data_IF_213064375067
#
_entry.id   IF_213064375067
#
_cell.length_a   1.000
_cell.length_b   1.000
_cell.length_c   1.000
_cell.angle_alpha   90.00
_cell.angle_beta   90.00
_cell.angle_gamma   90.00
#
_symmetry.space_group_name_H-M   'P 1'
#
loop_
_entity.id
_entity.type
_entity.pdbx_description
1 polymer ?
#
# COMPACT_ATOMS: atom_id res chain seq x y z
N UNK A 1 27.78 -21.32 5.82
CA UNK A 1 26.40 -21.75 5.84
C UNK A 1 25.68 -20.49 6.53
N UNK A 2 24.37 -20.59 6.59
CA UNK A 2 23.22 -19.67 6.75
C UNK A 2 22.54 -20.30 7.55
N UNK A 3 21.70 -19.89 8.31
CA UNK A 3 20.69 -20.04 9.42
C UNK A 3 19.80 -19.04 9.94
N UNK A 4 18.68 -19.48 9.53
CA UNK A 4 17.30 -18.72 10.66
C UNK A 4 16.94 -19.51 11.53
N UNK A 5 16.72 -18.47 12.79
CA UNK A 5 15.89 -18.93 14.05
C UNK A 5 15.83 -17.57 14.91
N UNK A 6 14.68 -18.25 15.74
CA UNK A 6 14.31 -16.75 16.93
C UNK A 6 14.87 -16.59 17.97
N UNK A 7 15.90 -17.88 18.42
CA UNK A 7 16.80 -18.07 19.73
C UNK A 7 17.89 -18.26 19.22
N UNK A 8 18.80 -18.40 20.17
CA UNK A 8 20.29 -18.62 19.78
C UNK A 8 20.57 -20.17 19.45
N UNK A 9 21.70 -20.31 18.50
CA UNK A 9 21.36 -22.11 18.44
C UNK A 9 23.26 -22.34 18.29
N UNK A 10 23.20 -23.37 19.16
CA UNK A 10 24.87 -23.52 19.52
C UNK A 10 24.84 -24.91 18.16
N UNK A 11 25.88 -24.46 17.26
CA UNK A 11 26.13 -25.15 16.92
C UNK A 11 27.86 -25.89 16.82
N UNK A 12 28.61 -25.77 17.54
CA UNK A 12 29.82 -26.10 18.06
C UNK A 12 29.45 -27.91 17.68
N UNK A 13 29.21 -28.34 18.15
CA UNK A 13 29.04 -30.00 17.48
C UNK A 13 28.85 -30.37 15.70
N UNK A 14 28.17 -29.14 15.69
CA UNK A 14 28.19 -29.93 14.15
C UNK A 14 29.24 -29.07 13.02
N UNK A 15 29.27 -28.35 13.55
CA UNK A 15 30.51 -27.57 13.15
C UNK A 15 31.87 -28.23 13.04
N UNK A 16 32.21 -28.63 14.25
CA UNK A 16 33.58 -29.89 14.75
C UNK A 16 33.33 -31.17 13.25
N UNK A 17 31.87 -32.25 13.18
CA UNK A 17 31.93 -32.97 12.21
C UNK A 17 31.46 -32.61 10.78
N UNK A 18 31.49 -31.40 10.98
CA UNK A 18 31.52 -30.83 8.84
C UNK A 18 32.81 -30.27 8.71
N UNK A 19 33.75 -29.81 9.80
CA UNK A 19 35.21 -29.48 9.68
C UNK A 19 35.63 -30.32 9.19
N UNK A 20 35.58 -31.83 9.95
CA UNK A 20 36.29 -32.52 9.96
C UNK A 20 36.16 -33.83 8.36
N UNK A 21 34.62 -33.68 8.19
CA UNK A 21 34.34 -34.06 6.84
C UNK A 21 34.83 -33.12 5.78
N UNK A 22 34.73 -32.30 5.59
CA UNK A 22 34.93 -30.79 4.70
C UNK A 22 36.66 -30.64 4.84
N UNK A 23 37.03 -30.47 5.59
CA UNK A 23 38.38 -30.05 5.85
C UNK A 23 38.67 -28.77 5.30
N UNK A 24 37.43 -27.97 5.74
CA UNK A 24 37.68 -26.74 5.23
C UNK A 24 36.77 -26.04 6.77
N UNK A 25 37.69 -24.33 6.59
CA UNK A 25 36.87 -23.60 7.83
C UNK A 25 35.55 -23.03 7.76
N UNK A 26 34.87 -23.63 8.35
CA UNK A 26 33.59 -23.56 8.52
C UNK A 26 32.68 -22.56 9.35
N UNK A 27 31.80 -21.72 8.77
CA UNK A 27 31.12 -20.42 9.58
C UNK A 27 29.40 -20.78 9.40
N UNK A 28 29.18 -20.54 10.79
CA UNK A 28 27.60 -20.33 10.88
C UNK A 28 27.32 -18.60 10.32
N UNK A 29 26.01 -18.19 10.08
CA UNK A 29 26.08 -16.95 10.19
C UNK A 29 24.40 -16.84 9.95
N UNK A 30 24.24 -15.78 11.23
CA UNK A 30 22.48 -16.05 11.35
C UNK A 30 21.89 -14.87 10.64
N UNK A 31 21.06 -15.35 9.75
CA UNK A 31 20.45 -14.04 8.86
C UNK A 31 18.72 -14.01 9.16
N UNK A 32 18.44 -12.65 8.74
CA UNK A 32 17.04 -12.78 9.15
C UNK A 32 16.30 -12.64 8.86
N UNK A 33 14.75 -12.88 8.72
CA UNK A 33 13.59 -13.82 7.84
C UNK A 33 13.77 -13.25 6.46
N UNK A 34 13.87 -11.83 6.07
CA UNK A 34 13.81 -10.98 4.70
C UNK A 34 14.86 -12.06 3.94
N UNK A 35 16.37 -11.31 4.46
CA UNK A 35 17.53 -12.27 3.94
C UNK A 35 17.10 -13.64 3.50
N UNK A 36 16.57 -14.81 4.49
CA UNK A 36 16.10 -15.97 4.16
C UNK A 36 15.50 -15.90 2.59
N UNK A 37 14.26 -15.20 2.44
CA UNK A 37 13.62 -15.13 1.68
C UNK A 37 14.05 -14.06 0.52
N UNK A 38 14.58 -13.64 0.52
CA UNK A 38 15.20 -12.94 -0.75
C UNK A 38 16.19 -14.13 -1.34
N UNK A 39 17.27 -14.74 -0.41
CA UNK A 39 17.91 -15.82 -0.95
C UNK A 39 16.98 -17.11 -1.59
N UNK A 40 16.20 -17.50 -0.87
CA UNK A 40 15.18 -18.60 -1.15
C UNK A 40 14.43 -18.29 -3.08
N UNK A 41 13.77 -17.07 -3.00
CA UNK A 41 13.21 -16.35 -3.78
C UNK A 41 11.75 -16.68 -3.93
N UNK A 42 11.21 -16.46 -4.58
CA UNK A 42 9.59 -16.34 -4.75
C UNK A 42 8.53 -15.62 -5.20
N UNK A 43 7.23 -15.80 -5.60
CA UNK A 43 6.23 -14.81 -6.34
C UNK A 43 5.84 -14.22 -5.15
N UNK A 44 5.94 -12.59 -5.03
CA UNK A 44 4.87 -11.45 -4.37
C UNK A 44 3.98 -11.28 -4.63
N UNK A 45 3.23 -11.16 -3.94
CA UNK A 45 1.30 -10.95 -4.08
C UNK A 45 1.14 -9.78 -5.44
N UNK A 46 2.24 -9.46 -5.93
CA UNK A 46 1.91 -8.54 -7.04
C UNK A 46 2.04 -9.26 -8.67
N UNK A 47 2.53 -10.43 -7.91
CA UNK A 47 2.39 -11.52 -8.85
C UNK A 47 4.19 -11.58 -9.86
N UNK A 48 4.81 -10.89 -9.30
CA UNK A 48 6.18 -10.84 -9.77
C UNK A 48 7.19 -11.77 -8.84
N UNK A 49 8.17 -11.72 -9.56
CA UNK A 49 9.67 -11.94 -8.38
C UNK A 49 9.56 -11.09 -7.12
N UNK A 50 10.14 -11.49 -6.01
CA UNK A 50 10.13 -11.09 -5.20
C UNK A 50 11.76 -9.91 -5.34
N UNK A 51 11.06 -8.82 -5.02
CA UNK A 51 11.79 -7.62 -5.20
C UNK A 51 13.62 -7.46 -4.55
N UNK A 52 13.31 -8.31 -3.31
CA UNK A 52 14.69 -8.35 -2.14
C UNK A 52 15.30 -9.54 -3.31
N UNK A 53 14.92 -10.33 -3.78
CA UNK A 53 15.48 -11.34 -4.28
C UNK A 53 16.02 -11.10 -6.32
N UNK A 54 15.64 -10.25 -6.46
CA UNK A 54 15.91 -9.57 -7.67
C UNK A 54 17.02 -8.01 -7.91
N UNK A 55 16.34 -7.04 -7.32
CA UNK A 55 16.85 -5.84 -7.67
C UNK A 55 17.04 -5.37 -6.60
N UNK A 56 16.23 -5.18 -5.37
CA UNK A 56 16.33 -4.37 -4.27
C UNK A 56 16.95 -5.13 -3.07
N UNK A 57 18.28 -5.07 -3.20
CA UNK A 57 19.07 -5.54 -1.97
C UNK A 57 19.18 -4.72 -0.83
N UNK A 58 19.33 -3.66 -0.65
CA UNK A 58 19.22 -2.61 0.23
C UNK A 58 18.19 -1.91 0.83
N UNK A 59 17.54 -2.07 1.57
CA UNK A 59 15.68 -1.82 2.03
C UNK A 59 15.87 -1.24 3.61
N UNK A 60 15.39 0.12 3.53
CA UNK A 60 15.36 0.51 5.28
C UNK A 60 13.87 -0.38 5.92
N UNK A 61 13.94 -0.24 6.84
CA UNK A 61 12.79 -0.78 7.63
C UNK A 61 11.62 0.27 7.36
N UNK A 62 10.51 -0.37 6.68
CA UNK A 62 9.04 -0.09 6.50
C UNK A 62 8.61 0.50 7.80
N UNK A 63 7.53 1.21 8.26
CA UNK A 63 6.87 2.17 8.84
C UNK A 63 5.13 1.78 8.35
N UNK A 64 4.54 2.20 9.10
CA UNK A 64 2.94 2.19 8.95
C UNK A 64 2.53 3.58 8.18
N UNK A 65 2.85 4.29 8.48
CA UNK A 65 3.04 5.82 8.14
C UNK A 65 3.00 5.47 6.40
N UNK A 66 4.18 4.93 6.09
CA UNK A 66 4.51 4.73 4.42
C UNK A 66 2.97 4.30 4.27
N UNK A 67 2.56 3.12 4.30
CA UNK A 67 1.32 2.94 3.79
C UNK A 67 -0.28 3.65 4.20
N UNK A 68 0.16 4.40 5.41
CA UNK A 68 -1.26 5.01 5.74
C UNK A 68 -1.05 6.48 4.25
N UNK A 69 -0.07 7.19 4.20
CA UNK A 69 0.03 8.00 2.90
C UNK A 69 -0.57 7.82 1.69
N UNK A 70 -0.07 6.31 1.43
CA UNK A 70 -0.24 5.94 0.00
C UNK A 70 -1.94 5.19 0.02
N UNK A 71 -2.69 5.55 0.76
CA UNK A 71 -3.84 5.01 1.10
C UNK A 71 -4.16 3.43 0.85
N UNK A 72 -3.27 3.10 1.43
CA UNK A 72 -3.48 1.64 1.90
C UNK A 72 -4.13 1.12 3.01
N UNK A 73 -5.00 0.01 2.83
CA UNK A 73 -5.77 -0.36 4.17
C UNK A 73 -4.60 -1.01 5.19
N UNK A 74 -4.37 -0.57 6.36
CA UNK A 74 -3.86 -0.68 7.83
C UNK A 74 -4.08 -2.47 7.81
N UNK A 75 -4.65 -3.44 7.16
CA UNK A 75 -4.24 -4.59 7.72
C UNK A 75 -3.16 -5.32 7.72
N UNK A 76 -2.95 -5.99 8.43
CA UNK A 76 -1.37 -6.80 8.30
C UNK A 76 -1.07 -7.70 7.29
N UNK A 77 -2.15 -8.44 7.35
CA UNK A 77 -1.75 -9.45 5.89
C UNK A 77 -1.75 -8.76 4.72
N UNK A 78 -2.17 -7.84 4.39
CA UNK A 78 -2.52 -7.15 3.09
C UNK A 78 -0.94 -6.53 3.16
N UNK A 79 -0.61 -5.99 4.21
CA UNK A 79 0.45 -5.39 3.92
C UNK A 79 2.26 -6.07 4.09
N UNK A 80 1.59 -7.25 4.71
CA UNK A 80 2.80 -8.05 5.18
C UNK A 80 3.75 -8.91 3.87
N UNK A 81 5.02 -8.55 3.38
CA UNK A 81 5.30 -9.54 2.52
C UNK A 81 6.28 -11.14 2.21
N UNK A 82 6.28 -11.92 1.50
CA UNK A 82 6.56 -13.52 1.87
C UNK A 82 7.24 -14.01 3.12
N UNK A 83 8.15 -12.78 3.44
CA UNK A 83 9.12 -12.70 4.73
C UNK A 83 8.12 -12.42 6.38
N UNK A 84 6.78 -12.49 6.02
CA UNK A 84 6.44 -11.96 7.37
C UNK A 84 6.68 -10.11 8.07
N UNK A 85 7.60 -9.52 7.28
CA UNK A 85 7.83 -8.46 7.73
C UNK A 85 6.93 -7.52 6.70
N UNK A 86 6.63 -6.24 6.95
CA UNK A 86 6.09 -5.00 5.76
C UNK A 86 6.56 -5.31 4.61
N UNK A 87 5.97 -5.05 3.48
CA UNK A 87 6.65 -4.99 2.40
C UNK A 87 7.58 -3.82 2.00
N UNK A 88 8.37 -4.22 1.42
CA UNK A 88 9.78 -3.91 1.39
C UNK A 88 9.76 -2.28 -0.01
N UNK A 89 8.54 -2.47 -0.66
CA UNK A 89 8.28 -1.82 -2.02
C UNK A 89 7.68 -0.50 -1.38
N UNK A 90 7.00 -0.59 -0.24
CA UNK A 90 6.07 0.65 -0.16
C UNK A 90 6.80 1.21 0.33
N UNK A 91 8.55 1.92 0.92
CA UNK A 91 9.08 2.18 0.93
C UNK A 91 10.06 2.71 -1.02
N UNK A 92 9.58 2.03 -1.59
CA UNK A 92 10.47 2.10 -3.00
C UNK A 92 10.14 2.97 -3.32
N UNK A 93 8.19 2.73 -3.58
CA UNK A 93 7.79 3.52 -4.43
C UNK A 93 6.68 4.75 -3.69
N UNK A 94 7.32 4.89 -2.50
CA UNK A 94 6.93 6.51 -1.89
C UNK A 94 7.25 7.39 -2.28
N UNK A 95 8.53 7.64 -2.89
CA UNK A 95 9.03 9.25 -3.19
C UNK A 95 8.31 9.39 -4.53
N UNK A 96 8.29 8.42 -5.63
CA UNK A 96 7.50 8.51 -6.39
C UNK A 96 5.87 8.74 -6.07
N UNK A 97 4.88 8.44 -5.77
CA UNK A 97 4.28 8.35 -5.20
C UNK A 97 3.42 9.88 -4.55
N UNK A 98 4.60 10.38 -3.61
CA UNK A 98 4.24 12.00 -3.00
C UNK A 98 4.43 12.66 -4.09
N UNK A 99 5.28 12.46 -5.78
CA UNK A 99 5.72 13.24 -6.71
C UNK A 99 4.33 13.29 -7.38
N UNK A 100 3.85 11.92 -7.65
CA UNK A 100 2.61 12.12 -8.40
C UNK A 100 1.70 12.53 -7.56
N UNK A 101 1.42 12.50 -6.63
CA UNK A 101 0.12 13.79 -5.47
C UNK A 101 0.42 14.88 -5.91
N UNK A 102 1.55 15.50 -5.86
CA UNK A 102 1.49 16.87 -5.89
C UNK A 102 1.02 17.20 -7.52
N UNK A 103 0.54 16.71 -8.60
CA UNK A 103 0.00 16.65 -9.60
C UNK A 103 -1.33 17.14 -9.37
N UNK A 104 -2.16 16.26 -8.14
CA UNK A 104 -3.36 15.94 -8.61
C UNK A 104 -4.13 17.47 -7.37
N UNK A 105 -5.34 18.02 -7.65
CA UNK A 105 -5.96 18.86 -6.80
C UNK A 105 -6.44 18.36 -5.32
N UNK A 106 -5.77 19.90 -4.70
CA UNK A 106 -6.37 19.32 -3.16
C UNK A 106 -7.24 18.59 -2.45
N UNK A 107 -7.37 17.70 -1.96
CA UNK A 107 -8.33 17.01 -1.31
C UNK A 107 -9.32 17.83 -0.46
N UNK A 108 -8.43 19.07 -0.38
CA UNK A 108 -10.01 19.81 0.59
C UNK A 108 -10.30 20.60 -0.55
N UNK A 109 -10.55 20.75 -1.87
CA UNK A 109 -11.18 21.32 -2.72
C UNK A 109 -11.97 21.05 -3.15
N UNK A 110 -13.41 21.53 -2.49
CA UNK A 110 -15.20 21.59 -3.10
C UNK A 110 -15.27 21.89 -3.93
N UNK A 111 -16.10 20.77 -4.71
CA UNK A 111 -16.73 21.04 -6.48
C UNK A 111 -18.05 21.67 -6.19
N UNK A 112 -18.40 22.98 -6.87
CA UNK A 112 -19.38 23.80 -6.51
C UNK A 112 -20.17 23.13 -7.79
N UNK A 113 -21.71 22.23 -7.84
CA UNK A 113 -22.20 21.70 -9.16
C UNK A 113 -23.61 22.61 -8.85
N UNK A 114 -24.78 22.28 -9.83
CA UNK A 114 -25.98 22.53 -9.53
C UNK A 114 -26.71 22.20 -8.74
N UNK A 115 -26.21 20.99 -9.03
CA UNK A 115 -26.78 19.70 -7.96
C UNK A 115 -26.58 19.67 -6.15
N UNK A 116 -25.63 20.33 -5.67
CA UNK A 116 -24.98 20.37 -4.82
C UNK A 116 -23.39 20.78 -4.54
N UNK A 117 -22.91 20.73 -3.15
CA UNK A 117 -21.31 20.89 -3.06
C UNK A 117 -21.08 19.34 -2.71
N UNK A 118 -19.77 18.84 -3.69
CA UNK A 118 -18.86 17.69 -3.63
C UNK A 118 -17.82 17.68 -2.96
N UNK A 119 -17.53 17.01 -2.24
CA UNK A 119 -16.46 16.68 -1.52
C UNK A 119 -15.52 15.38 -1.99
N UNK A 120 -14.62 15.84 -1.90
CA UNK A 120 -13.11 14.48 -2.62
C UNK A 120 -13.36 13.33 -1.30
N UNK A 121 -13.36 12.13 -1.44
CA UNK A 121 -13.39 10.95 -0.52
C UNK A 121 -11.80 10.32 -0.63
N UNK A 122 -11.37 10.32 -2.04
CA UNK A 122 -10.24 9.63 -2.10
C UNK A 122 -9.39 9.86 -3.61
N UNK A 123 -8.22 9.62 -3.78
CA UNK A 123 -7.59 9.99 -5.16
C UNK A 123 -7.02 8.32 -5.51
N UNK A 124 -7.63 8.00 -6.65
CA UNK A 124 -6.54 6.87 -7.38
C UNK A 124 -5.56 7.33 -8.15
N UNK A 125 -4.26 7.75 -7.68
CA UNK A 125 -3.33 8.05 -8.45
C UNK A 125 -2.99 7.43 -10.15
N UNK A 126 -3.08 5.91 -9.31
CA UNK A 126 -2.51 5.26 -10.85
C UNK A 126 -3.81 5.38 -12.11
N UNK A 127 -4.22 5.36 -11.62
CA UNK A 127 -6.10 5.84 -12.58
C UNK A 127 -6.26 7.29 -13.03
N UNK A 128 -5.49 7.87 -12.12
CA UNK A 128 -5.72 9.55 -12.48
C UNK A 128 -6.91 10.10 -12.16
N UNK A 129 -7.85 9.53 -11.01
CA UNK A 129 -8.98 9.60 -11.01
C UNK A 129 -9.40 10.09 -9.59
N UNK A 130 -10.07 11.37 -9.38
CA UNK A 130 -10.41 11.49 -7.93
C UNK A 130 -12.01 11.26 -7.69
N UNK A 131 -12.61 10.52 -6.53
CA UNK A 131 -13.67 10.33 -6.49
C UNK A 131 -14.29 10.99 -5.11
N UNK A 132 -15.97 11.49 -5.50
CA UNK A 132 -16.52 12.95 -5.01
C UNK A 132 -17.35 12.20 -4.66
N UNK A 133 -18.27 12.31 -3.52
CA UNK A 133 -19.88 12.45 -3.39
C UNK A 133 -20.26 13.80 -3.15
N UNK A 134 -21.60 14.06 -2.69
CA UNK A 134 -22.36 15.12 -2.56
C UNK A 134 -22.82 15.13 -1.25
N UNK A 135 -23.02 16.33 -0.99
CA UNK A 135 -22.62 16.39 1.06
C UNK A 135 -24.11 16.11 1.46
N UNK A 136 -25.36 16.06 0.69
CA UNK A 136 -26.58 16.13 0.85
C UNK A 136 -27.15 14.22 0.18
N UNK A 137 -26.41 13.79 -0.64
CA UNK A 137 -26.84 12.53 -0.73
C UNK A 137 -26.93 11.56 -0.04
N UNK A 138 -27.62 11.24 0.52
CA UNK A 138 -28.17 9.73 1.66
C UNK A 138 -27.76 8.45 0.47
N UNK A 139 -27.71 8.31 -0.56
CA UNK A 139 -27.42 7.23 -1.21
C UNK A 139 -25.40 6.74 -1.27
N UNK A 140 -24.87 7.32 -0.82
CA UNK A 140 -23.44 7.37 -0.21
C UNK A 140 -22.80 6.84 -2.05
N UNK A 141 -23.37 7.53 -2.84
CA UNK A 141 -22.97 7.18 -4.56
C UNK A 141 -21.35 8.21 -4.46
N UNK A 142 -20.40 7.20 -5.01
CA UNK A 142 -19.31 8.09 -5.56
C UNK A 142 -18.90 8.07 -6.36
N UNK A 143 -18.70 9.29 -7.08
CA UNK A 143 -18.51 9.68 -8.88
C UNK A 143 -16.85 9.59 -9.03
N UNK A 144 -16.29 8.91 -9.78
CA UNK A 144 -15.13 8.80 -10.34
C UNK A 144 -14.91 9.39 -11.67
N UNK A 145 -14.23 10.97 -10.66
CA UNK A 145 -14.06 11.75 -12.10
C UNK A 145 -12.72 11.74 -12.46
N UNK A 146 -12.21 12.26 -14.15
CA UNK A 146 -10.83 11.98 -14.27
C UNK A 146 -10.21 12.99 -13.62
N UNK A 147 -8.58 13.35 -13.10
CA UNK A 147 -8.33 15.06 -12.53
C UNK A 147 -8.34 16.07 -14.06
N UNK A 148 -7.95 15.90 -14.96
CA UNK A 148 -8.49 16.84 -16.12
C UNK A 148 -9.78 17.49 -15.94
N UNK A 149 -10.87 16.43 -15.96
CA UNK A 149 -12.28 17.21 -15.81
C UNK A 149 -12.61 17.81 -13.73
N UNK A 150 -11.77 17.21 -12.99
CA UNK A 150 -11.62 18.04 -11.91
C UNK A 150 -10.98 19.44 -11.87
N UNK A 151 -10.52 19.40 -12.86
CA UNK A 151 -9.76 21.19 -13.16
C UNK A 151 -10.36 21.98 -13.89
N UNK A 152 -11.28 21.17 -14.91
CA UNK A 152 -12.47 22.37 -15.45
C UNK A 152 -13.31 22.54 -14.81
N UNK A 153 -13.35 21.88 -13.85
CA UNK A 153 -15.00 21.99 -12.71
C UNK A 153 -14.35 22.98 -11.83
N UNK A 154 -12.87 23.28 -11.36
CA UNK A 154 -12.31 24.26 -10.77
C UNK A 154 -12.64 25.28 -11.21
N UNK A 155 -11.96 25.17 -12.97
CA UNK A 155 -11.62 26.49 -12.73
C UNK A 155 -13.24 27.35 -13.71
N UNK A 156 -14.02 26.15 -13.59
CA UNK A 156 -15.42 26.97 -13.64
C UNK A 156 -15.92 27.79 -12.17
N UNK A 157 -15.74 26.72 -11.51
CA UNK A 157 -15.77 27.17 -10.13
C UNK A 157 -15.35 28.74 -9.70
N UNK A 158 -14.07 28.92 -10.22
CA UNK A 158 -13.14 30.16 -9.82
C UNK A 158 -13.98 31.20 -10.63
N UNK A 159 -14.49 31.36 -11.63
CA UNK A 159 -15.43 31.99 -13.09
C UNK A 159 -16.88 32.11 -12.04
N UNK A 160 -16.95 31.89 -11.10
CA UNK A 160 -18.14 31.68 -10.27
C UNK A 160 -19.12 31.06 -11.49
N UNK A 161 -19.01 29.97 -11.82
CA UNK A 161 -20.12 29.03 -13.03
C UNK A 161 -19.54 27.83 -12.34
N UNK A 162 -21.39 27.02 -12.01
CA UNK A 162 -21.30 25.85 -11.26
C UNK A 162 -21.58 24.93 -12.45
N UNK A 163 -20.77 23.95 -12.65
CA UNK A 163 -20.92 22.88 -13.67
C UNK A 163 -22.22 22.04 -12.89
N UNK A 164 -22.90 21.47 -14.01
CA UNK A 164 -24.24 20.95 -14.00
C UNK A 164 -24.50 20.13 -12.85
N UNK A 165 -23.50 18.97 -13.26
CA UNK A 165 -22.96 17.53 -11.98
C UNK A 165 -22.23 17.19 -12.08
N UNK A 166 -22.04 15.59 -11.52
CA UNK A 166 -21.13 15.32 -11.40
C UNK A 166 -20.59 14.03 -12.35
N UNK A 167 -22.00 13.28 -12.79
CA UNK A 167 -22.62 12.44 -13.43
C UNK A 167 -22.16 12.48 -15.40
N UNK A 168 -22.07 13.34 -15.19
CA UNK A 168 -21.68 14.42 -16.01
C UNK A 168 -20.15 14.11 -16.92
N UNK A 169 -19.16 14.03 -15.74
CA UNK A 169 -18.03 13.96 -15.81
C UNK A 169 -16.99 12.67 -15.07
N UNK A 170 -18.07 12.07 -14.74
CA UNK A 170 -17.54 10.65 -14.03
C UNK A 170 -17.43 9.41 -15.27
N UNK A 171 -16.62 8.47 -14.84
CA UNK A 171 -16.12 7.56 -15.57
C UNK A 171 -17.17 6.19 -15.17
N UNK A 172 -17.11 6.54 -13.52
CA UNK A 172 -17.81 5.31 -12.91
C UNK A 172 -18.38 5.63 -11.88
N UNK A 173 -19.45 5.21 -11.19
CA UNK A 173 -20.38 5.50 -10.56
C UNK A 173 -19.97 4.34 -9.53
N UNK A 174 -20.13 4.28 -8.09
CA UNK A 174 -20.12 3.48 -7.07
C UNK A 174 -20.79 3.55 -6.15
N UNK A 175 -21.30 2.22 -5.23
CA UNK A 175 -21.83 2.55 -3.82
C UNK A 175 -20.16 2.54 -3.20
N UNK A 176 -20.38 3.40 -2.15
CA UNK A 176 -19.65 3.93 -0.98
C UNK A 176 -19.61 2.31 0.20
N UNK A 177 -18.77 1.54 -0.12
CA UNK A 177 -18.12 0.43 0.45
C UNK A 177 -17.95 0.89 2.04
N UNK A 178 -18.29 0.51 2.93
CA UNK A 178 -17.82 0.92 4.46
C UNK A 178 -16.53 0.23 4.69
N UNK A 179 -15.45 0.64 4.78
CA UNK A 179 -13.97 -0.10 4.62
C UNK A 179 -14.36 -0.53 6.02
N UNK A 180 -15.27 -1.82 6.42
CA UNK A 180 -14.83 -2.07 7.93
C UNK A 180 -12.77 -2.50 7.69
N UNK A 181 -12.60 -2.09 8.80
CA UNK A 181 -11.36 -2.18 8.79
C UNK A 181 -11.32 -3.50 10.07
N UNK A 182 -11.15 -4.84 9.61
CA UNK A 182 -11.42 -5.75 10.39
C UNK A 182 -10.49 -5.82 11.54
N UNK A 183 -10.49 -5.12 12.73
CA UNK A 183 -9.70 -5.36 13.62
C UNK A 183 -9.38 -6.89 14.00
N UNK A 184 -8.34 -7.30 13.98
CA UNK A 184 -7.88 -8.77 14.77
C UNK A 184 -8.17 -9.47 15.56
N UNK A 185 -8.76 -8.07 16.60
CA UNK A 185 -9.22 -8.48 18.09
C UNK A 185 -10.70 -8.82 17.76
N UNK A 186 -11.69 -8.54 16.95
CA UNK A 186 -12.80 -9.33 16.76
C UNK A 186 -12.57 -10.60 16.35
N UNK A 187 -11.65 -11.25 15.37
CA UNK A 187 -11.85 -12.30 15.28
C UNK A 187 -11.03 -13.14 16.64
N UNK A 188 -10.22 -12.74 17.43
CA UNK A 188 -10.36 -13.59 18.75
C UNK A 188 -11.84 -13.85 19.65
N UNK A 189 -12.75 -13.16 19.54
CA UNK A 189 -14.14 -13.25 20.50
C UNK A 189 -15.32 -14.36 19.79
N UNK A 190 -14.48 -15.06 18.70
CA UNK A 190 -15.89 -16.14 18.46
C UNK A 190 -15.32 -17.04 18.25
N UNK A 191 -14.50 -17.52 19.13
CA UNK A 191 -13.77 -18.81 20.15
C UNK A 191 -14.30 -19.11 21.17
N UNK A 192 -14.79 -18.32 22.03
CA UNK A 192 -15.46 -18.85 23.41
C UNK A 192 -16.87 -19.26 23.02
#
# INVERSE_FOLDING_TARGET
FYYSADERVDFRELIKILAEKFRIRIEMRQIGVRQEASRLGGIGSCGRELCCSAWLRHFKSVNTGTAKTQQLSLNPQKLAGQCGKLKCCLNYEYEAYIEELKNFPSTQTILFTAKGEAYCHKIDIFKKLMWYYYKNDFSHTLYAIPTDKVREIIAMNEKKKKAESLELYAEINQAKENDVDVNIDDLKKIND
#
